data_IF_564451198285
#
_entry.id   IF_564451198285
#
_cell.length_a   1.000
_cell.length_b   1.000
_cell.length_c   1.000
_cell.angle_alpha   90.00
_cell.angle_beta   90.00
_cell.angle_gamma   90.00
#
_symmetry.space_group_name_H-M   'P 1'
#
loop_
_entity.id
_entity.type
_entity.pdbx_description
1 polymer ?
#
# COMPACT_ATOMS: atom_id res chain seq x y z
N UNK A 1 17.29 -5.02 2.20
CA UNK A 1 15.73 -4.25 1.96
C UNK A 1 16.26 -4.44 3.83
N UNK A 2 15.87 -3.59 4.63
CA UNK A 2 15.94 -3.05 6.12
C UNK A 2 14.22 -3.60 6.46
N UNK A 3 14.71 -4.15 7.60
CA UNK A 3 12.92 -4.76 8.17
C UNK A 3 13.23 -4.14 9.51
N UNK A 4 11.95 -3.51 9.33
CA UNK A 4 11.10 -2.87 10.89
C UNK A 4 10.13 -3.20 11.14
N UNK A 5 10.50 -4.25 12.58
CA UNK A 5 9.06 -4.97 13.28
C UNK A 5 8.44 -3.88 13.39
N UNK A 6 7.02 -3.89 13.66
CA UNK A 6 6.04 -3.53 14.42
C UNK A 6 5.29 -4.59 15.31
N UNK A 7 4.66 -3.81 16.34
CA UNK A 7 4.06 -4.11 17.77
C UNK A 7 2.64 -4.51 16.64
N UNK A 8 1.90 -5.23 16.80
CA UNK A 8 0.41 -5.53 16.44
C UNK A 8 0.17 -6.69 17.33
N UNK A 9 -1.23 -6.98 17.51
CA UNK A 9 -2.41 -7.41 18.66
C UNK A 9 -2.66 -8.43 18.26
N UNK A 10 -3.47 -9.15 18.75
CA UNK A 10 -4.51 -9.91 18.34
C UNK A 10 -6.01 -9.00 18.32
N UNK A 11 -6.92 -9.09 17.39
CA UNK A 11 -8.34 -7.84 17.16
C UNK A 11 -7.58 -6.52 16.03
N UNK A 12 -6.23 -6.74 15.76
CA UNK A 12 -5.80 -5.49 14.97
C UNK A 12 -6.15 -5.62 13.41
N UNK A 13 -6.68 -5.02 13.38
CA UNK A 13 -6.79 -5.04 11.52
C UNK A 13 -6.15 -3.66 10.60
N UNK A 14 -5.00 -4.75 9.66
CA UNK A 14 -4.39 -3.95 8.91
C UNK A 14 -5.10 -3.38 7.21
N UNK A 15 -4.81 -2.01 7.07
CA UNK A 15 -5.49 -1.82 6.01
C UNK A 15 -4.42 -1.79 5.07
N UNK A 16 -4.44 -2.47 3.82
CA UNK A 16 -2.76 -1.93 2.57
C UNK A 16 -3.35 -1.60 1.49
N UNK A 17 -3.44 -0.43 1.06
CA UNK A 17 -4.34 -0.01 -0.43
C UNK A 17 -3.21 -0.32 -1.39
N UNK A 18 -3.45 -0.73 -2.67
CA UNK A 18 -2.88 -0.87 -3.65
C UNK A 18 -2.06 0.73 -3.97
N UNK A 19 -1.05 0.86 -4.74
CA UNK A 19 -0.09 1.94 -5.63
C UNK A 19 -1.26 2.89 -5.44
N UNK A 20 -1.15 4.38 -4.96
CA UNK A 20 -2.20 5.16 -4.73
C UNK A 20 -2.15 6.15 -6.13
N UNK A 21 -1.11 6.31 -6.79
CA UNK A 21 -0.34 7.45 -7.66
C UNK A 21 -1.56 8.34 -7.75
N UNK A 22 -1.52 9.32 -6.59
CA UNK A 22 -2.37 10.70 -6.71
C UNK A 22 -1.68 11.77 -7.44
N UNK A 23 -2.73 12.41 -7.85
CA UNK A 23 -3.05 13.25 -9.13
C UNK A 23 -3.87 12.80 -10.53
N UNK A 24 -3.46 10.95 -10.25
CA UNK A 24 -4.18 10.17 -10.97
C UNK A 24 -4.59 8.74 -10.50
N UNK A 25 -5.13 8.97 -9.23
CA UNK A 25 -5.82 7.81 -8.67
C UNK A 25 -7.53 7.77 -9.41
N UNK A 26 -7.75 6.60 -8.95
CA UNK A 26 -9.40 6.71 -9.39
C UNK A 26 -10.13 6.89 -7.89
N UNK A 27 -10.88 8.20 -8.20
CA UNK A 27 -11.58 8.38 -6.59
C UNK A 27 -12.27 7.82 -6.24
N UNK A 28 -13.54 7.44 -7.41
CA UNK A 28 -14.45 5.97 -7.61
C UNK A 28 -14.01 4.57 -6.44
N UNK A 29 -12.83 4.38 -7.04
CA UNK A 29 -12.34 2.84 -6.50
C UNK A 29 -11.64 3.28 -4.89
N UNK A 30 -11.19 4.28 -4.43
CA UNK A 30 -11.00 4.86 -3.51
C UNK A 30 -11.86 5.00 -2.43
N UNK A 31 -13.01 6.07 -2.58
CA UNK A 31 -14.32 5.23 -2.23
C UNK A 31 -14.71 4.47 -1.43
N UNK A 32 -14.77 3.17 -2.85
CA UNK A 32 -15.15 2.02 -2.34
C UNK A 32 -14.27 1.28 -0.70
N UNK A 33 -12.87 1.61 -1.42
CA UNK A 33 -11.99 0.99 -0.52
C UNK A 33 -11.96 1.59 1.20
N UNK A 34 -12.34 3.01 1.27
CA UNK A 34 -12.45 3.59 2.04
C UNK A 34 -13.98 3.17 2.88
N UNK A 35 -15.25 2.81 2.13
CA UNK A 35 -16.18 1.93 2.54
C UNK A 35 -15.65 0.65 2.97
N UNK A 36 -15.07 0.05 2.38
CA UNK A 36 -14.71 -1.24 3.17
C UNK A 36 -13.72 -1.12 4.62
N UNK A 37 -12.87 -0.10 4.39
CA UNK A 37 -12.10 0.02 5.80
C UNK A 37 -12.99 0.15 6.82
N UNK A 38 -14.16 0.99 6.26
CA UNK A 38 -14.94 1.50 7.71
C UNK A 38 -15.55 -0.31 8.08
N UNK A 39 -16.43 -1.07 7.02
CA UNK A 39 -16.45 -1.89 7.44
C UNK A 39 -15.76 -2.70 8.55
N UNK A 40 -14.45 -2.55 7.96
CA UNK A 40 -13.90 -3.37 8.35
C UNK A 40 -13.34 -3.55 9.69
N UNK A 41 -13.35 -2.01 10.15
CA UNK A 41 -12.88 -1.50 11.67
C UNK A 41 -11.61 -1.88 11.35
N UNK A 42 -10.82 -1.09 10.59
CA UNK A 42 -9.17 -1.07 10.51
C UNK A 42 -8.38 0.12 11.82
N UNK A 43 -7.38 -0.74 12.27
CA UNK A 43 -6.74 -0.09 13.23
C UNK A 43 -5.55 0.37 13.18
N UNK A 44 -4.82 -0.23 11.63
CA UNK A 44 -3.77 0.26 11.14
C UNK A 44 -3.59 0.14 9.42
N UNK A 45 -3.06 1.08 8.98
CA UNK A 45 -3.02 1.65 7.60
C UNK A 45 -0.85 1.55 7.26
N UNK A 46 -1.09 0.47 5.90
CA UNK A 46 0.60 0.51 5.29
C UNK A 46 0.28 1.15 4.06
N UNK A 47 0.65 2.16 3.64
CA UNK A 47 0.73 2.46 2.01
C UNK A 47 1.64 2.18 1.98
N UNK A 48 2.11 1.14 0.66
CA UNK A 48 3.22 0.31 0.15
C UNK A 48 3.99 1.08 -0.70
N UNK A 49 3.74 2.62 -0.64
CA UNK A 49 4.94 3.24 -1.58
C UNK A 49 3.90 3.68 -2.82
N UNK A 50 5.00 4.58 -3.91
CA UNK A 50 4.09 4.92 -4.61
C UNK A 50 2.44 5.33 -4.61
N UNK A 51 2.77 6.37 -3.44
CA UNK A 51 1.35 7.81 -2.73
C UNK A 51 1.04 8.25 -3.92
N UNK A 52 2.02 8.96 -4.40
CA UNK A 52 2.31 10.15 -5.63
C UNK A 52 3.11 9.38 -6.97
N UNK A 53 2.04 10.35 -8.05
CA UNK A 53 2.86 10.10 -9.58
C UNK A 53 4.49 10.40 -9.66
N UNK A 54 4.13 11.93 -8.96
CA UNK A 54 5.65 12.40 -9.01
C UNK A 54 6.22 12.29 -10.18
N UNK A 55 5.01 12.97 -11.19
CA UNK A 55 5.00 12.99 -13.03
C UNK A 55 5.94 14.10 -12.78
N UNK A 56 6.10 15.26 -12.40
CA UNK A 56 7.57 16.52 -12.65
C UNK A 56 9.01 16.07 -12.32
N UNK A 57 9.45 15.16 -11.51
CA UNK A 57 10.57 14.96 -11.73
C UNK A 57 10.90 13.12 -11.95
N UNK A 58 10.01 12.88 -12.69
CA UNK A 58 10.59 11.12 -13.34
C UNK A 58 11.34 11.09 -14.39
N UNK A 59 12.48 10.22 -14.06
CA UNK A 59 13.45 10.04 -14.93
C UNK A 59 13.31 8.77 -15.72
N UNK A 60 11.91 8.44 -15.73
CA UNK A 60 11.36 7.10 -16.67
C UNK A 60 12.10 7.52 -18.27
N UNK A 61 12.94 6.82 -19.25
CA UNK A 61 13.10 7.30 -20.66
C UNK A 61 11.63 7.73 -21.58
N UNK A 62 10.90 6.87 -21.18
CA UNK A 62 9.03 6.97 -21.99
C UNK A 62 8.96 8.35 -21.67
N UNK A 63 9.15 9.30 -20.64
CA UNK A 63 8.02 10.11 -20.59
C UNK A 63 9.41 11.78 -20.70
N UNK A 64 10.52 11.44 -21.88
CA UNK A 64 11.48 12.68 -22.04
C UNK A 64 10.87 13.07 -23.08
N UNK A 65 9.39 12.37 -23.94
CA UNK A 65 8.48 12.54 -24.89
C UNK A 65 7.29 13.70 -24.17
N UNK A 66 7.36 13.14 -22.76
CA UNK A 66 6.37 13.91 -22.21
C UNK A 66 6.46 15.42 -21.67
N UNK A 67 8.05 16.21 -21.92
CA UNK A 67 8.19 17.54 -21.78
C UNK A 67 7.43 18.71 -22.13
N UNK A 68 6.01 17.98 -23.50
CA UNK A 68 4.97 18.20 -23.64
C UNK A 68 3.88 18.62 -22.71
N UNK A 69 3.33 17.14 -21.92
CA UNK A 69 2.80 16.92 -20.84
C UNK A 69 2.88 17.53 -19.35
N UNK A 70 4.26 18.12 -19.26
CA UNK A 70 4.91 18.77 -17.69
C UNK A 70 4.25 19.79 -17.70
N UNK A 71 3.86 20.68 -18.64
CA UNK A 71 3.14 22.27 -18.68
C UNK A 71 1.39 21.55 -18.34
N UNK A 72 0.95 20.44 -18.12
CA UNK A 72 -0.12 20.20 -18.08
C UNK A 72 -0.79 19.48 -16.74
N UNK A 73 0.42 18.65 -16.44
CA UNK A 73 -0.05 17.68 -15.16
C UNK A 73 0.72 17.89 -13.55
N UNK A 74 0.41 17.84 -12.54
CA UNK A 74 0.33 17.93 -11.34
C UNK A 74 1.66 18.22 -11.03
N UNK A 75 1.48 19.74 -10.23
CA UNK A 75 2.20 20.10 -9.34
C UNK A 75 2.42 19.33 -8.11
N UNK A 76 3.22 19.46 -6.92
CA UNK A 76 3.57 19.02 -5.68
C UNK A 76 2.55 19.68 -5.41
N UNK A 77 1.95 20.43 -5.17
CA UNK A 77 0.36 21.15 -4.43
C UNK A 77 -0.28 20.54 -5.27
N UNK A 78 -0.55 20.40 -6.82
CA UNK A 78 -1.72 19.12 -6.82
C UNK A 78 -1.78 18.07 -6.64
N UNK A 79 -0.75 17.27 -6.18
CA UNK A 79 -0.40 15.83 -5.59
C UNK A 79 -0.81 15.64 -4.27
N UNK A 80 -0.21 16.81 -3.64
CA UNK A 80 -0.59 16.85 -2.55
C UNK A 80 -1.96 17.72 -1.88
N UNK A 81 -2.82 18.33 -2.64
CA UNK A 81 -4.34 18.55 -2.44
C UNK A 81 -5.49 17.65 -2.75
N UNK A 82 -5.11 16.22 -3.98
CA UNK A 82 -5.76 15.39 -4.34
C UNK A 82 -5.54 14.20 -3.34
N UNK A 83 -4.23 13.91 -2.84
CA UNK A 83 -4.14 12.73 -1.45
C UNK A 83 -4.73 13.37 -0.61
N UNK A 84 -4.95 14.59 0.05
CA UNK A 84 -5.81 14.75 1.56
C UNK A 84 -6.66 14.57 1.59
N UNK A 85 -7.92 14.23 0.97
CA UNK A 85 -9.00 14.01 1.50
C UNK A 85 -8.66 12.33 1.61
N UNK A 86 -8.14 11.42 1.00
CA UNK A 86 -7.95 10.19 1.38
C UNK A 86 -7.13 9.86 2.62
N UNK A 87 -5.83 10.44 2.84
CA UNK A 87 -5.40 10.64 3.53
C UNK A 87 -5.85 11.11 4.97
N UNK A 88 -6.60 11.87 4.91
CA UNK A 88 -7.40 12.77 6.29
C UNK A 88 -8.66 11.00 6.83
N UNK A 89 -9.05 10.88 5.69
CA UNK A 89 -9.91 9.91 6.07
C UNK A 89 -9.22 8.29 6.53
N UNK A 90 -8.27 8.22 6.11
CA UNK A 90 -7.55 6.90 6.43
C UNK A 90 -7.26 7.13 7.94
N UNK A 91 -6.52 8.39 8.15
CA UNK A 91 -5.99 8.56 9.27
C UNK A 91 -6.83 8.96 10.65
N UNK A 92 -8.57 9.55 10.30
CA UNK A 92 -9.70 9.41 11.11
C UNK A 92 -10.04 8.21 11.38
N UNK A 93 -10.07 7.33 10.35
CA UNK A 93 -10.57 6.04 10.46
C UNK A 93 -9.96 5.18 11.77
N UNK A 94 -8.14 5.18 11.24
CA UNK A 94 -7.58 4.56 11.85
C UNK A 94 -7.95 4.94 13.67
N UNK A 95 -7.47 6.62 13.79
CA UNK A 95 -8.21 7.00 14.99
C UNK A 95 -8.91 6.87 15.63
N UNK A 96 -10.50 6.84 14.72
CA UNK A 96 -11.93 6.33 15.57
C UNK A 96 -11.73 5.22 15.95
N UNK A 97 -10.99 4.13 15.55
CA UNK A 97 -10.95 2.69 15.85
C UNK A 97 -10.13 2.57 17.32
N UNK A 98 -9.04 2.65 16.92
CA UNK A 98 -8.02 3.26 18.35
C UNK A 98 -7.89 3.85 19.31
N UNK A 99 -9.30 4.52 19.22
CA UNK A 99 -9.76 5.37 20.73
C UNK A 99 -10.39 4.40 21.49
N UNK A 100 -10.62 2.91 21.09
CA UNK A 100 -10.68 2.38 21.92
C UNK A 100 -9.65 1.75 23.49
N UNK A 101 -9.33 2.23 24.39
CA UNK A 101 -8.68 2.06 25.12
C UNK A 101 -8.24 1.30 25.71
N UNK A 102 -6.70 0.68 25.42
CA UNK A 102 -5.79 -0.21 26.27
C UNK A 102 -5.69 0.48 27.49
N UNK A 103 -5.96 -0.68 28.36
CA UNK A 103 -5.30 -0.58 29.70
C UNK A 103 -4.19 -1.56 29.91
N UNK A 104 -2.93 -0.34 29.98
CA UNK A 104 -1.75 -0.97 30.17
C UNK A 104 -1.65 -1.76 31.20
N UNK A 105 -0.33 -2.23 32.48
CA UNK A 105 0.06 -3.16 32.97
C UNK A 105 -0.23 -2.88 34.03
N UNK A 106 -0.07 -1.42 34.30
CA UNK A 106 -0.42 -0.51 35.81
C UNK A 106 -1.78 -0.19 35.36
N UNK A 107 -2.69 -0.44 34.54
CA UNK A 107 -4.26 -0.42 35.33
C UNK A 107 -5.05 0.95 33.99
N UNK A 108 -3.96 1.82 33.40
CA UNK A 108 -4.29 3.21 33.35
C UNK A 108 -4.74 2.79 31.41
N UNK A 109 -5.72 3.57 31.18
CA UNK A 109 -6.10 3.72 29.89
C UNK A 109 -4.77 5.06 29.22
N UNK A 110 -4.53 3.69 28.33
CA UNK A 110 -3.52 4.29 26.88
C UNK A 110 -3.56 4.85 25.78
N UNK A 111 -3.91 5.78 25.31
CA UNK A 111 -4.08 5.73 23.74
C UNK A 111 -2.69 4.97 23.23
N UNK A 112 -2.94 4.00 22.48
CA UNK A 112 -2.03 3.09 21.99
C UNK A 112 -1.52 4.03 20.38
N UNK A 113 0.00 4.64 20.34
CA UNK A 113 0.78 5.48 19.19
C UNK A 113 0.71 4.45 17.82
N UNK A 114 1.00 5.00 16.96
CA UNK A 114 1.37 4.23 15.83
C UNK A 114 0.15 3.78 14.68
N UNK A 115 0.06 2.67 14.25
CA UNK A 115 -1.20 2.37 13.18
C UNK A 115 -0.87 2.95 11.41
N UNK A 116 -0.01 4.24 11.35
CA UNK A 116 0.24 5.11 10.15
C UNK A 116 1.46 5.14 9.53
N UNK A 117 1.51 3.88 8.88
CA UNK A 117 2.90 3.96 8.09
C UNK A 117 2.58 4.34 6.49
N UNK A 118 3.60 4.98 6.03
CA UNK A 118 4.27 5.04 4.81
C UNK A 118 5.45 4.85 4.35
N UNK A 119 5.68 3.59 3.42
CA UNK A 119 6.69 3.03 2.80
C UNK A 119 7.10 4.06 1.40
N UNK A 120 8.33 4.51 1.18
CA UNK A 120 8.99 5.15 -0.07
C UNK A 120 8.31 4.01 -1.24
N UNK A 121 7.92 4.23 -2.41
CA UNK A 121 7.86 4.00 -3.38
C UNK A 121 8.51 3.89 -4.44
N UNK A 122 9.26 3.19 -6.01
CA UNK A 122 10.23 4.13 -6.86
C UNK A 122 9.85 5.11 -7.26
N UNK A 123 8.48 5.91 -7.03
CA UNK A 123 8.01 7.46 -7.55
C UNK A 123 8.54 8.15 -7.02
N UNK A 124 8.42 8.29 -4.80
CA UNK A 124 9.16 8.72 -4.32
C UNK A 124 10.85 9.17 -3.84
N UNK A 125 11.60 7.82 -4.48
CA UNK A 125 12.39 7.55 -4.77
C UNK A 125 13.17 8.29 -5.65
N UNK A 126 12.76 8.74 -6.85
CA UNK A 126 12.99 9.46 -7.49
C UNK A 126 13.63 11.44 -7.06
N UNK A 127 12.80 11.35 -5.73
CA UNK A 127 13.47 12.33 -5.17
C UNK A 127 14.99 12.60 -4.44
N UNK A 128 15.26 11.51 -4.54
CA UNK A 128 16.45 11.38 -3.89
C UNK A 128 17.60 11.45 -4.58
N UNK A 129 17.33 11.07 -6.18
CA UNK A 129 17.81 11.34 -7.22
C UNK A 129 17.87 12.76 -7.94
N UNK A 130 16.70 13.80 -7.47
CA UNK A 130 16.66 14.89 -7.48
C UNK A 130 17.71 15.93 -6.78
N UNK A 131 17.57 15.15 -5.56
CA UNK A 131 18.32 16.09 -4.67
C UNK A 131 19.97 15.35 -4.34
N UNK A 132 20.25 14.50 -5.31
CA UNK A 132 21.98 14.32 -5.66
C UNK A 132 22.76 15.00 -6.89
N UNK A 133 21.59 15.11 -7.48
CA UNK A 133 22.01 16.20 -8.89
C UNK A 133 21.83 17.95 -8.42
N UNK A 134 20.84 18.06 -7.59
CA UNK A 134 21.11 19.30 -7.10
C UNK A 134 20.81 19.87 -5.71
N UNK A 135 22.53 19.13 -4.95
CA UNK A 135 22.56 19.21 -3.67
C UNK A 135 22.69 20.51 -3.23
N UNK A 136 21.67 21.23 -2.03
CA UNK A 136 21.79 22.28 -1.89
C UNK A 136 20.64 23.28 -2.28
N UNK A 137 19.50 22.70 -2.72
CA UNK A 137 18.60 23.35 -3.28
C UNK A 137 17.48 22.72 -2.42
N UNK A 138 17.60 21.21 -2.52
CA UNK A 138 16.26 20.37 -1.98
C UNK A 138 17.04 19.69 -0.95
N UNK A 139 17.44 19.93 0.63
CA UNK A 139 17.60 19.00 1.59
C UNK A 139 16.06 18.81 2.37
N UNK A 140 14.96 18.99 1.94
CA UNK A 140 13.78 18.44 2.88
C UNK A 140 13.40 16.80 1.91
N UNK A 141 13.12 16.17 3.00
CA UNK A 141 12.50 14.99 2.57
C UNK A 141 11.41 14.84 1.93
N UNK A 142 11.40 14.47 0.74
CA UNK A 142 9.98 14.00 -0.25
C UNK A 142 8.36 14.25 0.82
N UNK A 143 8.34 13.70 1.62
CA UNK A 143 7.63 13.64 2.41
C UNK A 143 6.80 15.40 3.21
N UNK A 144 8.09 15.83 3.45
CA UNK A 144 7.81 17.30 3.97
C UNK A 144 7.27 18.67 2.79
N UNK A 145 7.92 17.90 1.50
CA UNK A 145 7.14 18.65 0.80
C UNK A 145 5.72 18.63 0.76
N UNK A 146 5.19 18.09 0.97
CA UNK A 146 3.68 18.08 1.29
C UNK A 146 3.20 18.48 2.19
N UNK A 147 3.87 18.93 3.02
CA UNK A 147 3.50 20.05 4.16
C UNK A 147 3.14 18.74 5.57
N UNK A 148 1.65 19.41 5.78
CA UNK A 148 1.17 18.69 7.13
C UNK A 148 0.42 17.23 6.76
N UNK A 149 0.44 16.71 5.78
CA UNK A 149 -0.04 15.95 4.87
C UNK A 149 -0.18 14.71 5.62
N UNK A 150 1.28 14.32 6.23
CA UNK A 150 1.87 12.94 6.91
C UNK A 150 2.01 13.38 8.41
N UNK A 151 1.36 14.17 8.73
CA UNK A 151 0.77 14.65 10.24
C UNK A 151 0.90 13.36 10.91
N UNK A 152 1.60 12.57 12.19
CA UNK A 152 1.23 11.38 12.66
C UNK A 152 0.77 10.37 11.65
N UNK A 153 1.54 10.41 10.94
CA UNK A 153 2.13 9.32 9.53
C UNK A 153 3.34 8.96 10.30
N UNK A 154 3.91 7.41 10.18
CA UNK A 154 5.54 7.56 10.11
C UNK A 154 5.66 6.91 8.74
N UNK A 155 6.74 7.85 8.21
CA UNK A 155 7.27 7.52 7.26
C UNK A 155 8.87 6.81 7.04
N UNK A 156 8.86 5.79 6.21
CA UNK A 156 9.65 5.07 5.88
C UNK A 156 10.60 4.83 4.46
N UNK A 157 12.08 5.44 5.09
CA UNK A 157 13.02 5.36 3.82
C UNK A 157 12.20 4.29 2.68
N UNK A 158 13.58 3.92 1.71
CA UNK A 158 13.47 3.24 0.87
C UNK A 158 13.63 2.21 1.14
N UNK A 159 13.46 0.91 0.49
CA UNK A 159 14.29 -0.30 1.08
C UNK A 159 13.52 -0.91 2.19
N UNK A 160 12.64 -0.04 2.45
CA UNK A 160 12.43 -0.30 4.21
C UNK A 160 11.14 -1.52 3.44
N UNK A 161 10.80 -2.91 4.73
CA UNK A 161 10.10 -3.36 5.10
C UNK A 161 9.02 -3.64 5.97
N UNK A 162 8.15 -3.51 6.26
CA UNK A 162 7.58 -3.25 7.88
C UNK A 162 7.01 -4.69 7.88
N UNK A 163 7.24 -5.52 9.10
CA UNK A 163 7.03 -6.38 9.70
C UNK A 163 5.61 -6.79 11.12
N UNK A 164 4.48 -7.13 10.55
CA UNK A 164 3.53 -7.03 10.94
C UNK A 164 3.42 -8.35 11.86
N UNK A 165 3.74 -9.45 13.08
CA UNK A 165 4.19 -10.43 13.39
C UNK A 165 4.71 -11.14 12.27
N UNK A 166 4.61 -12.43 11.54
CA UNK A 166 4.79 -13.04 10.72
C UNK A 166 4.66 -12.50 9.00
N UNK A 167 3.98 -11.39 9.01
CA UNK A 167 3.55 -11.04 7.61
C UNK A 167 4.80 -9.62 7.35
N UNK A 168 5.54 -9.86 6.30
CA UNK A 168 6.14 -9.15 5.57
C UNK A 168 5.56 -7.84 4.72
N UNK A 169 5.55 -6.16 4.95
CA UNK A 169 4.80 -5.40 3.99
C UNK A 169 5.83 -4.59 3.12
N UNK A 170 5.84 -4.87 2.42
CA UNK A 170 6.83 -3.73 1.30
C UNK A 170 6.13 -3.40 -0.19
N UNK A 171 6.66 -2.14 -0.86
CA UNK A 171 6.42 -1.84 -2.04
C UNK A 171 6.56 -2.91 -3.00
N UNK A 172 7.78 -3.33 -2.95
CA UNK A 172 7.50 -4.71 -4.09
C UNK A 172 8.36 -4.42 -5.39
N UNK A 173 9.29 -3.44 -5.55
CA UNK A 173 9.73 -2.96 -6.77
C UNK A 173 11.41 -3.03 -6.66
N UNK A 174 11.78 -3.90 -5.63
CA UNK A 174 13.16 -4.56 -5.13
C UNK A 174 12.89 -6.21 -4.91
N UNK A 175 11.72 -7.03 -4.81
CA UNK A 175 11.55 -7.96 -4.58
C UNK A 175 11.88 -8.73 -5.95
N UNK A 176 12.66 -9.72 -5.42
CA UNK A 176 13.41 -10.62 -6.69
C UNK A 176 11.91 -11.61 -7.22
N UNK A 177 11.26 -11.26 -8.25
CA UNK A 177 10.49 -11.85 -9.31
C UNK A 177 9.11 -10.95 -9.42
N UNK A 178 8.84 -10.47 -8.39
CA UNK A 178 7.80 -9.41 -8.50
C UNK A 178 7.58 -8.82 -10.03
N UNK A 179 8.36 -8.80 -11.01
CA UNK A 179 7.77 -8.36 -12.18
C UNK A 179 7.60 -9.50 -12.87
N UNK A 180 7.75 -10.61 -12.59
CA UNK A 180 7.08 -11.93 -13.40
C UNK A 180 5.81 -12.10 -13.93
N UNK A 181 5.68 -12.87 -14.49
CA UNK A 181 4.05 -13.13 -15.43
C UNK A 181 3.68 -13.73 -13.92
N UNK A 182 4.19 -14.98 -13.29
CA UNK A 182 3.39 -15.12 -11.62
C UNK A 182 3.92 -14.55 -11.28
N UNK A 183 3.66 -13.36 -10.66
CA UNK A 183 4.88 -12.43 -9.33
C UNK A 183 4.59 -13.23 -8.28
N UNK A 184 3.60 -13.41 -7.64
CA UNK A 184 3.50 -14.17 -6.27
C UNK A 184 3.96 -15.72 -6.25
N UNK A 185 3.74 -16.54 -7.06
CA UNK A 185 4.64 -17.95 -7.31
C UNK A 185 5.88 -17.57 -7.04
N UNK A 186 6.55 -16.20 -8.06
CA UNK A 186 7.71 -16.29 -8.30
C UNK A 186 8.76 -15.74 -6.98
N UNK A 187 8.08 -14.55 -6.38
CA UNK A 187 8.19 -13.96 -5.16
C UNK A 187 8.44 -15.10 -3.97
N UNK A 188 7.71 -15.92 -4.10
CA UNK A 188 7.02 -16.76 -3.01
C UNK A 188 8.60 -17.44 -2.74
N UNK A 189 8.74 -18.31 -4.24
CA UNK A 189 9.77 -19.25 -4.72
C UNK A 189 10.72 -18.61 -4.34
N UNK A 190 11.20 -17.61 -4.36
CA UNK A 190 12.65 -16.49 -4.17
C UNK A 190 13.05 -16.45 -2.78
N UNK A 191 11.64 -16.49 -1.88
CA UNK A 191 11.98 -16.00 -0.18
C UNK A 191 11.06 -16.85 0.55
N UNK A 192 11.60 -18.08 0.13
CA UNK A 192 10.56 -19.33 0.88
C UNK A 192 10.78 -19.01 2.48
N UNK A 193 9.64 -19.56 3.26
CA UNK A 193 9.29 -19.45 4.20
C UNK A 193 8.92 -18.23 4.66
N UNK A 194 8.57 -16.94 4.28
CA UNK A 194 8.19 -15.93 4.46
C UNK A 194 6.62 -15.66 3.67
N UNK A 195 6.08 -14.62 4.78
CA UNK A 195 5.08 -14.29 4.03
C UNK A 195 4.80 -13.05 3.43
N UNK A 196 4.71 -12.33 2.05
CA UNK A 196 5.26 -11.25 1.79
C UNK A 196 3.86 -10.50 1.06
N UNK A 197 3.37 -9.70 1.40
CA UNK A 197 2.58 -8.55 0.99
C UNK A 197 3.13 -7.40 -0.02
N UNK A 198 2.86 -6.88 -1.02
CA UNK A 198 3.46 -5.81 -2.05
C UNK A 198 2.85 -5.59 -3.11
N UNK A 199 3.26 -4.11 -3.57
CA UNK A 199 2.63 -3.42 -4.52
C UNK A 199 3.35 -3.38 -5.60
N UNK A 200 3.74 -2.35 -6.40
CA UNK A 200 4.21 -2.18 -7.53
C UNK A 200 3.84 -2.50 -8.66
N UNK A 201 3.24 -3.81 -8.74
CA UNK A 201 3.34 -4.37 -9.81
C UNK A 201 1.72 -4.00 -10.45
N UNK A 202 0.61 -3.38 -9.82
CA UNK A 202 -0.48 -3.04 -10.37
C UNK A 202 -1.33 -4.73 -10.50
N UNK A 203 -0.83 -5.31 -9.50
CA UNK A 203 -1.63 -6.91 -10.32
C UNK A 203 -2.25 -7.66 -8.76
N UNK A 204 -3.10 -7.81 -8.84
CA UNK A 204 -3.76 -8.99 -7.76
C UNK A 204 -3.70 -9.97 -8.26
N UNK A 205 -2.47 -10.76 -7.10
CA UNK A 205 -1.82 -12.16 -7.69
C UNK A 205 -1.33 -12.60 -6.14
N UNK A 206 -1.99 -14.00 -6.08
CA UNK A 206 -1.55 -14.75 -4.73
C UNK A 206 -1.34 -15.84 -4.43
N UNK A 207 -0.32 -16.34 -4.61
CA UNK A 207 0.04 -18.12 -3.92
C UNK A 207 0.79 -18.41 -2.32
N UNK A 208 0.33 -19.72 -2.27
CA UNK A 208 0.36 -19.86 -0.94
C UNK A 208 0.76 -21.63 -1.28
N UNK A 209 2.10 -21.80 -0.39
CA UNK A 209 2.44 -23.01 -0.08
C UNK A 209 2.18 -23.25 1.69
N UNK A 210 1.92 -24.41 1.38
CA UNK A 210 1.78 -25.70 2.67
C UNK A 210 3.45 -25.80 2.78
N UNK A 211 3.36 -26.03 4.18
CA UNK A 211 4.89 -25.92 4.66
C UNK A 211 4.61 -27.38 5.85
N UNK A 212 5.95 -28.28 5.96
CA UNK A 212 5.67 -28.75 7.22
C UNK A 212 7.39 -28.82 8.01
N UNK A 213 7.28 -28.26 9.11
CA UNK A 213 8.51 -28.03 9.51
C UNK A 213 8.98 -28.86 10.97
N UNK A 214 9.42 -29.58 10.95
CA UNK A 214 9.49 -30.58 12.44
C UNK A 214 7.83 -31.38 12.76
N UNK A 215 6.66 -31.73 11.84
CA UNK A 215 5.81 -31.78 11.93
C UNK A 215 4.85 -31.05 12.19
N UNK A 216 5.04 -29.65 11.99
CA UNK A 216 3.82 -28.56 12.76
C UNK A 216 3.75 -28.16 11.01
N UNK A 217 2.47 -28.16 10.20
CA UNK A 217 1.90 -27.56 9.36
C UNK A 217 2.00 -25.55 9.66
N UNK A 218 2.61 -25.41 8.73
CA UNK A 218 2.83 -23.83 8.36
C UNK A 218 2.17 -23.65 6.84
N UNK A 219 1.83 -22.58 6.86
CA UNK A 219 1.26 -22.17 5.19
C UNK A 219 1.85 -20.70 5.02
N UNK A 220 2.86 -20.63 3.88
CA UNK A 220 3.42 -19.07 3.41
C UNK A 220 2.73 -18.86 2.70
N UNK A 221 3.22 -17.52 2.24
CA UNK A 221 2.40 -16.81 0.75
C UNK A 221 2.60 -15.48 0.62
N UNK A 222 2.89 -15.42 -0.59
CA UNK A 222 3.20 -13.86 -1.31
C UNK A 222 1.92 -13.45 -1.74
N UNK A 223 1.60 -12.10 -1.60
CA UNK A 223 0.24 -11.18 -1.91
C UNK A 223 0.23 -10.24 -2.95
N UNK A 224 0.08 -9.99 -4.17
CA UNK A 224 0.35 -8.90 -4.88
C UNK A 224 -0.89 -8.30 -4.60
N UNK A 225 -1.27 -6.73 -4.40
CA UNK A 225 -2.30 -6.32 -3.96
C UNK A 225 -3.11 -5.30 -4.85
N UNK A 226 -2.48 -5.11 -6.34
CA UNK A 226 -3.17 -4.50 -7.15
C UNK A 226 -2.42 -3.02 -6.87
N UNK A 227 -3.47 -1.85 -7.90
CA UNK A 227 -3.13 -0.37 -7.47
C UNK A 227 -4.77 0.19 -7.68
N UNK A 228 -4.40 1.15 -7.30
CA UNK A 228 -5.76 2.51 -7.47
C UNK A 228 -5.56 3.69 -8.33
N UNK A 229 -4.82 3.34 -8.70
CA UNK A 229 -4.85 4.34 -10.17
C UNK A 229 -5.92 4.02 -11.49
N UNK A 230 -6.12 5.28 -12.16
CA UNK A 230 -7.32 5.24 -12.63
C UNK A 230 -6.47 4.39 -14.15
N UNK A 231 -7.48 3.90 -14.59
CA UNK A 231 -7.45 2.95 -15.77
C UNK A 231 -7.12 3.40 -17.10
N UNK A 232 -7.99 4.15 -17.10
CA UNK A 232 -8.29 5.57 -18.06
C UNK A 232 -6.98 6.16 -18.62
N UNK A 233 -6.50 6.59 -17.52
CA UNK A 233 -4.89 7.43 -17.96
C UNK A 233 -4.10 6.75 -18.09
N UNK A 234 -4.23 5.74 -17.50
CA UNK A 234 -2.95 4.45 -17.80
C UNK A 234 -2.88 4.02 -18.79
N UNK A 235 -3.65 3.57 -19.57
CA UNK A 235 -4.38 3.73 -21.45
C UNK A 235 -3.90 4.55 -22.28
N UNK A 236 -3.86 6.23 -21.50
CA UNK A 236 -3.73 7.23 -22.42
C UNK A 236 -2.30 7.62 -22.33
N UNK A 237 -1.61 7.36 -21.08
CA UNK A 237 -0.18 7.50 -21.30
C UNK A 237 0.65 6.78 -21.52
N UNK A 238 0.33 5.37 -21.86
CA UNK A 238 0.90 4.63 -22.99
C UNK A 238 1.68 3.73 -22.42
N UNK A 239 1.90 4.13 -20.48
CA UNK A 239 2.22 3.46 -18.97
C UNK A 239 1.84 1.94 -19.32
N UNK A 240 0.73 1.85 -19.94
CA UNK A 240 0.03 0.49 -20.18
C UNK A 240 1.00 -0.21 -21.43
N UNK A 241 1.96 -1.32 -21.78
CA UNK A 241 2.67 -1.62 -22.32
C UNK A 241 1.36 -2.29 -22.41
N UNK A 242 2.05 -3.60 -23.51
CA UNK A 242 1.42 -4.57 -23.69
C UNK A 242 0.75 -5.54 -22.70
N UNK A 243 1.45 -5.19 -21.64
CA UNK A 243 0.87 -6.51 -20.29
C UNK A 243 -0.06 -5.68 -19.23
N UNK A 244 0.01 -4.28 -19.77
CA UNK A 244 -1.14 -3.64 -18.47
C UNK A 244 -2.70 -4.20 -18.67
N UNK A 245 -3.00 -5.25 -19.37
CA UNK A 245 -4.46 -5.95 -19.48
C UNK A 245 -4.05 -6.71 -18.11
N UNK A 246 -3.07 -6.87 -17.35
CA UNK A 246 -2.99 -7.24 -16.03
C UNK A 246 -3.00 -6.37 -15.16
N UNK A 247 -2.98 -4.91 -15.25
CA UNK A 247 -3.31 -4.08 -13.93
C UNK A 247 -5.09 -4.18 -13.46
N UNK A 248 -4.76 -4.55 -12.23
CA UNK A 248 -5.86 -4.83 -11.53
C UNK A 248 -5.97 -3.66 -10.41
N UNK A 249 -7.44 -2.77 -10.04
CA UNK A 249 -7.48 -2.11 -9.12
C UNK A 249 -7.87 -2.80 -7.60
N UNK A 250 -7.45 -2.42 -6.53
CA UNK A 250 -7.56 -3.53 -5.38
C UNK A 250 -6.95 -3.14 -4.29
N UNK A 251 -6.55 -3.38 -2.73
CA UNK A 251 -6.06 -3.66 -1.68
C UNK A 251 -6.47 -4.51 -0.74
N UNK A 252 -5.67 -4.78 0.00
CA UNK A 252 -5.63 -5.80 1.19
C UNK A 252 -6.23 -5.12 2.28
N UNK A 253 -7.05 -6.31 3.03
CA UNK A 253 -7.45 -6.07 4.60
C UNK A 253 -6.26 -7.02 5.18
N UNK A 254 -6.52 -6.95 6.46
CA UNK A 254 -5.33 -8.45 6.99
C UNK A 254 -5.76 -8.22 8.47
N UNK A 255 -6.57 -9.55 8.64
CA UNK A 255 -6.71 -9.16 10.35
C UNK A 255 -5.82 -10.38 10.89
N UNK A 256 -4.82 -9.67 12.06
CA UNK A 256 -4.69 -10.29 13.52
C UNK A 256 -5.21 -11.11 14.63
N UNK A 257 -4.78 -12.40 14.97
CA UNK A 257 -5.28 -12.91 16.19
C UNK A 257 -4.46 -14.28 16.38
N UNK A 258 -4.85 -13.94 17.98
CA UNK A 258 -4.04 -15.42 18.88
C UNK A 258 -4.36 -16.41 17.91
N UNK A 259 -3.10 -17.15 18.46
CA UNK A 259 -3.22 -18.76 17.77
C UNK A 259 -3.54 -19.74 19.17
N UNK A 260 -3.50 -19.09 19.90
CA UNK A 260 -3.41 -19.77 21.63
C UNK A 260 -2.28 -20.65 21.64
N UNK A 261 -0.99 -20.22 21.15
CA UNK A 261 0.10 -20.43 21.09
C UNK A 261 1.50 -19.78 21.87
N UNK A 262 0.77 -18.48 21.99
CA UNK A 262 1.59 -16.75 22.12
C UNK A 262 2.17 -16.41 20.72
N UNK A 263 1.77 -17.43 19.50
CA UNK A 263 2.26 -16.50 18.32
C UNK A 263 0.90 -16.11 17.77
N UNK A 264 1.22 -14.68 17.31
CA UNK A 264 -0.16 -14.45 16.34
C UNK A 264 0.14 -14.60 15.02
N UNK A 265 -1.33 -14.88 14.61
CA UNK A 265 -1.29 -15.20 13.13
C UNK A 265 -1.82 -14.31 12.58
N UNK A 266 -2.25 -14.59 11.41
CA UNK A 266 -2.91 -13.46 10.29
C UNK A 266 -4.01 -13.95 9.29
N UNK A 267 -4.98 -13.49 8.85
CA UNK A 267 -5.59 -14.37 8.06
C UNK A 267 -5.89 -12.75 6.53
N UNK A 268 -5.59 -12.92 5.70
CA UNK A 268 -5.08 -11.69 4.37
C UNK A 268 -6.30 -11.80 3.74
N UNK A 269 -7.01 -10.96 3.00
CA UNK A 269 -7.81 -10.99 2.17
C UNK A 269 -7.39 -9.86 0.94
N UNK A 270 -7.23 -10.27 0.03
CA UNK A 270 -6.78 -9.49 -1.45
C UNK A 270 -8.40 -9.20 -1.98
N UNK A 271 -8.58 -7.69 -1.75
CA UNK A 271 -9.86 -7.20 -2.23
C UNK A 271 -9.81 -6.56 -3.91
N UNK A 272 -10.51 -6.97 -4.39
CA UNK A 272 -10.26 -6.85 -6.14
C UNK A 272 -11.32 -5.87 -5.90
N UNK A 273 -11.11 -4.44 -6.71
CA UNK A 273 -12.23 -3.74 -7.22
C UNK A 273 -12.63 -4.36 -8.52
N UNK A 274 -13.95 -4.49 -8.55
CA UNK A 274 -14.40 -4.86 -9.83
C UNK A 274 -15.38 -3.27 -10.00
N UNK A 275 -15.97 -3.50 -12.14
CA UNK A 275 -16.87 -2.03 -12.14
C UNK A 275 -18.31 -3.23 -12.68
N UNK A 276 -19.19 -2.56 -12.37
CA UNK A 276 -20.30 -2.64 -12.90
C UNK A 276 -20.77 -2.94 -14.24
N UNK A 277 -22.18 -3.09 -14.62
CA UNK A 277 -22.65 -2.65 -15.53
C UNK A 277 -22.87 -1.46 -16.00
N UNK A 278 -22.84 -0.37 -15.45
CA UNK A 278 -22.69 1.02 -15.49
C UNK A 278 -20.94 1.73 -15.64
N UNK A 279 -20.49 0.77 -15.59
CA UNK A 279 -18.60 1.55 -15.13
C UNK A 279 -18.12 1.68 -13.64
N UNK A 280 -18.92 1.40 -12.95
CA UNK A 280 -18.67 2.64 -11.64
C UNK A 280 -18.09 1.32 -10.79
N UNK A 281 -17.43 1.30 -9.52
CA UNK A 281 -16.23 0.79 -9.04
C UNK A 281 -17.05 -0.12 -7.91
N UNK A 282 -17.37 -1.19 -7.87
CA UNK A 282 -17.41 -1.93 -6.35
C UNK A 282 -16.38 -3.45 -6.23
N UNK A 283 -16.70 -3.36 -5.17
CA UNK A 283 -16.20 -4.51 -3.94
C UNK A 283 -16.97 -5.23 -3.52
N UNK A 284 -16.49 -6.87 -3.26
CA UNK A 284 -16.82 -8.03 -2.64
C UNK A 284 -16.37 -7.99 -0.95
N UNK A 285 -16.92 -7.64 0.33
CA UNK A 285 -16.10 -7.94 1.01
C UNK A 285 -16.80 -8.84 2.47
N UNK A 286 -16.85 -9.66 3.08
CA UNK A 286 -17.44 -10.52 4.24
C UNK A 286 -19.01 -10.70 3.47
N UNK A 287 -18.34 -11.11 1.99
CA UNK A 287 -20.20 -11.48 1.79
C UNK A 287 -20.92 -9.71 1.78
N UNK A 288 -20.39 -8.93 1.88
CA UNK A 288 -21.48 -7.62 1.73
C UNK A 288 -21.00 -6.89 0.50
N UNK A 289 -21.46 -6.42 -0.33
CA UNK A 289 -21.18 -5.46 -1.67
C UNK A 289 -21.03 -3.82 -1.41
N UNK A 290 -20.07 -3.44 -1.79
CA UNK A 290 -19.77 -1.56 -1.62
C UNK A 290 -19.66 -1.42 -3.02
N UNK A 291 -20.27 0.38 -3.13
CA UNK A 291 -20.36 0.64 -4.11
C UNK A 291 -19.90 2.35 -4.06
N UNK A 292 -19.66 2.93 -5.12
CA UNK A 292 -19.49 4.43 -5.73
C UNK A 292 -20.68 5.06 -6.31
#
# INVERSE_FOLDING_TARGET
MKVKALSVRAGDVLLVPGDLHFDQQDQAAINVMLQVAEAAAITDVCLVGDTFESTGISRHPGMRTARKFRKEKGTIKQEGAAARPTITALRDLVRGNRATLVINESGHRVHRPGGLHVLTGNHEAWWAGVQDEFPGLLDTPWFELYGDLFDGWQVHEEYTALRYANLLVCHGHRLRGSLNKNSAASVLANYPGQNTMYGHTHRIDQCTTPTFKYGVPSCHGAFSIGGLKDRDIEIKDGTLGPHSEKHQQGFAITHFFDRGDGVLGFDATTVRIHRDHADKPMAVYNGEVFHD
#
